data_IF_880666666166
#
_entry.id   IF_880666666166
#
_cell.length_a   1.000
_cell.length_b   1.000
_cell.length_c   1.000
_cell.angle_alpha   90.00
_cell.angle_beta   90.00
_cell.angle_gamma   90.00
#
_symmetry.space_group_name_H-M   'P 1'
#
loop_
_entity.id
_entity.type
_entity.pdbx_description
1 polymer ?
#
# COMPACT_ATOMS: atom_id res chain seq x y z
N UNK A 1 -60.29 59.46 -9.46
CA UNK A 1 -58.94 59.39 -10.53
C UNK A 1 -57.43 58.46 -9.17
N UNK A 2 -58.02 57.45 -8.50
CA UNK A 2 -57.08 57.09 -7.52
C UNK A 2 -56.96 55.25 -7.17
N UNK A 3 -57.01 54.72 -8.28
CA UNK A 3 -56.75 53.28 -8.30
C UNK A 3 -56.06 52.48 -8.97
N UNK A 4 -55.32 53.35 -9.72
CA UNK A 4 -54.67 52.14 -10.82
C UNK A 4 -53.15 52.19 -10.69
N UNK A 5 -52.79 53.69 -9.75
CA UNK A 5 -51.57 53.18 -9.32
C UNK A 5 -50.55 52.00 -8.46
N UNK A 6 -51.69 52.05 -7.92
CA UNK A 6 -51.09 50.61 -6.95
C UNK A 6 -50.93 49.33 -6.62
N UNK A 7 -51.81 49.11 -8.61
CA UNK A 7 -51.60 47.73 -9.06
C UNK A 7 -50.53 47.57 -9.91
N UNK A 8 -49.72 48.38 -10.12
CA UNK A 8 -48.18 48.33 -10.72
C UNK A 8 -47.32 48.28 -10.45
N UNK A 9 -47.08 48.24 -8.89
CA UNK A 9 -45.77 47.84 -8.12
C UNK A 9 -45.77 46.57 -7.46
N UNK A 10 -46.88 45.69 -7.85
CA UNK A 10 -46.98 44.45 -7.07
C UNK A 10 -46.38 43.16 -8.12
N UNK A 11 -46.31 44.09 -9.27
CA UNK A 11 -45.86 43.34 -10.61
C UNK A 11 -44.39 43.02 -11.02
N UNK A 12 -43.30 43.98 -10.18
CA UNK A 12 -42.40 44.01 -10.51
C UNK A 12 -41.36 43.10 -9.14
N UNK A 13 -41.93 42.48 -8.48
CA UNK A 13 -41.50 42.25 -7.33
C UNK A 13 -41.47 40.67 -7.62
N UNK A 14 -42.82 40.05 -7.89
CA UNK A 14 -42.89 38.71 -8.42
C UNK A 14 -42.01 38.01 -9.60
N UNK A 15 -41.28 38.92 -10.49
CA UNK A 15 -40.42 38.21 -11.36
C UNK A 15 -39.32 38.39 -11.32
N UNK A 16 -38.43 38.84 -9.64
CA UNK A 16 -37.60 38.58 -9.63
C UNK A 16 -37.18 37.38 -8.36
N UNK A 17 -37.77 37.15 -7.98
CA UNK A 17 -38.10 35.64 -7.25
C UNK A 17 -38.21 34.44 -8.02
N UNK A 18 -38.71 34.63 -9.35
CA UNK A 18 -39.18 33.09 -10.16
C UNK A 18 -38.06 32.99 -11.48
N UNK A 19 -36.85 34.09 -11.08
CA UNK A 19 -35.72 33.83 -12.31
C UNK A 19 -34.58 33.06 -11.24
N UNK A 20 -34.74 33.28 -9.68
CA UNK A 20 -33.59 32.70 -8.97
C UNK A 20 -33.30 31.12 -7.82
N UNK A 21 -35.10 30.75 -8.61
CA UNK A 21 -35.17 29.65 -7.99
C UNK A 21 -35.14 28.44 -8.85
N UNK A 22 -34.90 28.58 -10.27
CA UNK A 22 -34.59 27.32 -11.65
C UNK A 22 -33.62 27.17 -11.56
N UNK A 23 -32.38 27.74 -11.50
CA UNK A 23 -30.74 27.62 -11.69
C UNK A 23 -29.76 27.43 -10.96
N UNK A 24 -30.04 26.74 -9.51
CA UNK A 24 -29.23 26.26 -8.69
C UNK A 24 -29.47 25.49 -8.34
N UNK A 25 -30.52 24.50 -8.86
CA UNK A 25 -30.46 22.97 -8.76
C UNK A 25 -29.21 21.94 -9.74
N UNK A 26 -29.46 22.39 -10.36
CA UNK A 26 -28.33 21.81 -11.62
C UNK A 26 -26.72 21.90 -11.54
N UNK A 27 -26.43 23.31 -11.29
CA UNK A 27 -24.98 23.73 -10.81
C UNK A 27 -24.50 22.75 -9.63
N UNK A 28 -25.53 23.01 -8.32
CA UNK A 28 -25.11 22.00 -7.58
C UNK A 28 -25.02 20.89 -7.66
N UNK A 29 -25.82 20.43 -8.43
CA UNK A 29 -25.93 18.81 -8.55
C UNK A 29 -24.85 18.51 -9.29
N UNK A 30 -24.29 18.66 -10.59
CA UNK A 30 -23.00 18.88 -11.08
C UNK A 30 -22.16 18.78 -9.96
N UNK A 31 -21.89 19.41 -9.42
CA UNK A 31 -20.46 20.12 -8.09
C UNK A 31 -21.08 18.61 -7.20
N UNK A 32 -21.96 18.09 -7.14
CA UNK A 32 -22.04 16.48 -6.30
C UNK A 32 -22.38 15.75 -6.98
N UNK A 33 -21.94 15.89 -8.42
CA UNK A 33 -21.45 14.64 -9.31
C UNK A 33 -20.29 14.09 -8.70
N UNK A 34 -20.35 13.27 -7.49
CA UNK A 34 -19.25 12.40 -6.96
C UNK A 34 -17.83 12.42 -7.60
N UNK A 35 -16.74 12.88 -7.28
CA UNK A 35 -15.77 12.28 -7.34
C UNK A 35 -15.65 10.85 -7.16
N UNK A 36 -16.18 10.30 -7.75
CA UNK A 36 -15.81 8.57 -7.95
C UNK A 36 -14.58 8.38 -7.33
N UNK A 37 -14.37 7.83 -6.02
CA UNK A 37 -12.92 7.38 -5.22
C UNK A 37 -12.63 6.20 -6.32
N UNK A 38 -11.82 6.22 -6.88
CA UNK A 38 -11.42 4.69 -7.30
C UNK A 38 -11.03 4.50 -6.17
N UNK A 39 -10.94 3.01 -5.56
CA UNK A 39 -10.55 2.11 -4.76
C UNK A 39 -8.90 1.93 -5.46
N UNK A 40 -7.95 2.30 -5.05
CA UNK A 40 -6.54 1.62 -5.72
C UNK A 40 -6.63 0.07 -5.54
N UNK A 41 -6.40 -0.46 -6.59
CA UNK A 41 -6.45 -1.48 -7.49
C UNK A 41 -5.26 -2.26 -7.73
N UNK A 42 -4.82 -3.64 -6.55
CA UNK A 42 -3.42 -4.08 -6.58
C UNK A 42 -3.47 -5.50 -7.35
N UNK A 43 -2.30 -5.77 -8.29
CA UNK A 43 -2.20 -6.76 -8.86
C UNK A 43 -1.14 -7.22 -7.90
N UNK A 44 -1.14 -8.99 -8.44
CA UNK A 44 -0.10 -9.41 -8.03
C UNK A 44 1.18 -9.68 -8.77
N UNK A 45 2.26 -9.25 -8.17
CA UNK A 45 3.46 -9.12 -8.64
C UNK A 45 4.09 -10.32 -8.90
N UNK A 46 5.13 -10.59 -7.18
CA UNK A 46 6.43 -11.74 -6.90
C UNK A 46 5.56 -12.09 -5.42
N UNK A 47 6.14 -13.06 -5.06
CA UNK A 47 6.07 -13.98 -4.12
C UNK A 47 7.64 -14.23 -3.24
N UNK A 48 8.21 -14.35 -2.13
CA UNK A 48 9.08 -14.88 -1.82
C UNK A 48 9.04 -15.45 -0.72
N UNK A 49 9.58 -17.22 -0.66
CA UNK A 49 9.65 -17.65 0.22
C UNK A 49 10.98 -17.98 1.15
N UNK A 50 10.84 -17.43 2.36
CA UNK A 50 11.96 -16.78 3.21
C UNK A 50 12.24 -17.77 4.62
N UNK A 51 13.36 -18.80 4.29
CA UNK A 51 13.83 -19.45 5.83
C UNK A 51 14.58 -18.31 6.90
N UNK A 52 13.97 -18.57 8.37
CA UNK A 52 14.32 -17.48 8.94
C UNK A 52 15.66 -17.92 9.87
N UNK A 53 16.55 -17.28 9.90
CA UNK A 53 17.68 -17.92 11.07
C UNK A 53 17.13 -17.80 12.27
N UNK A 54 17.84 -17.78 13.15
CA UNK A 54 17.78 -17.79 14.69
C UNK A 54 17.38 -16.30 15.14
N UNK A 55 16.28 -16.52 16.05
CA UNK A 55 15.48 -15.25 16.64
C UNK A 55 16.21 -14.73 17.76
N UNK A 56 16.84 -13.28 17.84
CA UNK A 56 17.67 -12.66 18.78
C UNK A 56 16.89 -11.69 19.31
N UNK A 57 15.57 -11.64 20.17
CA UNK A 57 15.10 -10.75 21.08
C UNK A 57 15.77 -9.85 22.09
N UNK A 58 15.46 -8.54 22.28
CA UNK A 58 16.05 -7.50 23.16
C UNK A 58 15.00 -7.02 23.55
N UNK A 59 14.93 -7.20 24.78
CA UNK A 59 14.09 -6.14 25.75
C UNK A 59 14.47 -4.78 26.09
N UNK A 60 13.41 -3.34 25.42
CA UNK A 60 13.58 -2.31 25.79
C UNK A 60 12.06 -1.36 26.59
N UNK A 61 12.55 -0.01 26.44
CA UNK A 61 11.25 0.47 26.88
C UNK A 61 10.10 0.63 25.80
N UNK A 62 10.23 0.79 24.92
CA UNK A 62 9.14 0.56 23.73
C UNK A 62 8.73 -1.33 23.43
N UNK A 63 9.31 -1.62 24.30
CA UNK A 63 8.90 -3.15 23.84
C UNK A 63 9.99 -4.11 24.00
N UNK A 64 9.40 -5.34 22.98
CA UNK A 64 10.48 -6.33 22.67
C UNK A 64 11.47 -5.95 20.95
N UNK A 65 12.09 -5.63 20.97
CA UNK A 65 13.08 -5.79 19.83
C UNK A 65 13.15 -7.34 19.22
N UNK A 66 13.03 -7.61 17.85
CA UNK A 66 13.42 -8.46 17.05
C UNK A 66 13.98 -8.74 16.08
N UNK A 67 15.44 -9.32 16.00
CA UNK A 67 16.37 -9.54 14.76
C UNK A 67 16.56 -10.65 14.19
N UNK A 68 15.98 -11.21 13.04
CA UNK A 68 16.54 -12.40 12.51
C UNK A 68 16.82 -12.04 10.69
N UNK A 69 18.32 -12.98 10.78
CA UNK A 69 18.57 -13.26 9.35
C UNK A 69 17.58 -13.59 8.69
N UNK A 70 17.98 -13.34 7.23
CA UNK A 70 17.22 -14.25 5.91
C UNK A 70 17.90 -14.61 5.05
N UNK A 71 17.82 -15.95 5.28
CA UNK A 71 18.99 -16.97 5.20
C UNK A 71 19.22 -17.41 3.46
N UNK A 72 18.10 -17.07 3.04
CA UNK A 72 18.55 -17.56 1.73
C UNK A 72 16.29 -17.38 0.97
N UNK A 73 16.26 -17.39 -0.36
CA UNK A 73 14.90 -17.78 -0.70
C UNK A 73 14.66 -17.68 -1.94
N UNK A 74 13.64 -17.90 -2.13
CA UNK A 74 13.33 -18.26 -4.02
C UNK A 74 12.49 -17.32 -4.13
N UNK A 75 12.18 -16.27 -4.99
CA UNK A 75 11.80 -15.53 -5.72
C UNK A 75 10.18 -15.45 -6.61
N UNK A 76 9.28 -16.25 -6.71
CA UNK A 76 8.64 -16.74 -7.73
C UNK A 76 7.60 -15.25 -8.31
N UNK A 77 7.29 -15.65 -9.72
CA UNK A 77 6.12 -14.99 -10.31
C UNK A 77 4.92 -15.19 -9.56
N UNK A 78 3.84 -14.08 -10.28
CA UNK A 78 2.46 -14.02 -9.98
C UNK A 78 2.20 -15.88 -10.62
N UNK A 79 2.30 -16.19 -11.38
CA UNK A 79 2.72 -17.65 -11.79
C UNK A 79 2.53 -18.98 -11.36
N UNK A 80 3.65 -18.67 -10.02
CA UNK A 80 4.78 -19.75 -9.34
C UNK A 80 5.95 -20.06 -10.06
N UNK A 81 6.28 -19.33 -11.11
CA UNK A 81 7.65 -19.61 -11.90
C UNK A 81 8.69 -18.95 -10.98
N UNK A 82 10.01 -19.36 -10.76
CA UNK A 82 11.02 -19.08 -10.06
C UNK A 82 11.53 -17.87 -11.12
N UNK A 83 12.03 -16.62 -10.76
CA UNK A 83 12.42 -15.53 -11.41
C UNK A 83 13.46 -14.75 -10.44
N UNK A 84 13.96 -15.22 -9.42
CA UNK A 84 14.90 -15.09 -8.86
C UNK A 84 14.94 -15.25 -7.58
N UNK A 85 16.32 -15.08 -7.03
CA UNK A 85 17.07 -15.79 -5.19
C UNK A 85 17.13 -14.56 -4.68
N UNK A 86 17.11 -15.01 -2.94
CA UNK A 86 17.34 -14.05 -2.38
C UNK A 86 19.17 -13.65 -2.48
N UNK A 87 20.02 -12.81 -2.38
CA UNK A 87 21.05 -12.79 -2.48
C UNK A 87 21.61 -13.54 -0.89
N UNK A 88 22.28 -14.66 0.03
CA UNK A 88 22.57 -14.90 0.93
C UNK A 88 23.50 -13.99 2.19
N UNK A 89 23.07 -13.84 2.92
CA UNK A 89 23.45 -13.20 4.22
C UNK A 89 23.59 -11.62 3.72
N UNK A 90 22.53 -11.35 2.77
CA UNK A 90 22.36 -9.48 2.42
C UNK A 90 20.74 -8.92 3.53
N UNK A 91 20.33 -9.91 3.96
CA UNK A 91 18.57 -9.67 4.02
C UNK A 91 18.31 -10.41 5.78
N UNK A 92 17.80 -9.15 6.20
CA UNK A 92 17.42 -9.31 7.54
C UNK A 92 16.03 -8.71 8.22
N UNK A 93 15.17 -9.55 8.71
CA UNK A 93 14.26 -9.05 9.49
C UNK A 93 14.50 -8.50 10.54
N UNK A 94 13.91 -7.31 10.99
CA UNK A 94 14.10 -6.53 11.99
C UNK A 94 12.50 -6.14 12.80
N UNK A 95 12.48 -6.18 13.79
CA UNK A 95 11.12 -5.77 14.73
C UNK A 95 10.72 -5.34 15.72
N UNK A 96 9.61 -4.09 16.53
CA UNK A 96 9.10 -3.93 17.44
C UNK A 96 7.98 -4.57 17.47
N UNK A 97 7.96 -5.58 19.09
CA UNK A 97 6.68 -5.70 19.49
C UNK A 97 6.88 -5.19 20.70
N UNK A 98 5.79 -3.78 20.62
CA UNK A 98 5.09 -3.33 22.02
C UNK A 98 4.61 -3.64 22.62
N UNK A 99 4.72 -3.42 24.10
CA UNK A 99 3.64 -3.47 25.46
C UNK A 99 2.10 -4.09 24.84
N UNK A 100 1.54 -3.37 24.30
CA UNK A 100 0.11 -3.21 23.97
C UNK A 100 0.17 -4.96 22.73
N UNK A 101 1.37 -5.44 22.99
CA UNK A 101 1.32 -6.51 21.23
C UNK A 101 1.17 -5.86 19.73
N UNK A 102 1.14 -4.83 19.40
CA UNK A 102 1.55 -4.41 18.34
C UNK A 102 2.71 -4.63 17.71
N UNK A 103 2.87 -4.88 16.54
CA UNK A 103 4.14 -5.39 15.71
C UNK A 103 4.67 -4.27 14.60
N UNK A 104 5.82 -3.84 14.74
CA UNK A 104 6.15 -2.73 14.19
C UNK A 104 7.31 -3.40 13.02
N UNK A 105 6.91 -4.17 12.01
CA UNK A 105 8.24 -4.89 10.92
C UNK A 105 9.26 -3.76 10.75
N UNK A 106 10.75 -4.12 10.32
CA UNK A 106 11.41 -3.34 9.48
C UNK A 106 12.35 -4.25 8.53
N UNK A 107 12.05 -4.75 7.56
CA UNK A 107 12.22 -5.92 6.83
C UNK A 107 13.56 -5.00 5.46
N UNK A 108 14.67 -6.00 5.54
CA UNK A 108 15.29 -5.63 4.01
C UNK A 108 15.81 -6.88 3.17
N UNK A 109 15.98 -7.11 1.93
CA UNK A 109 15.84 -8.28 1.26
C UNK A 109 16.55 -7.36 -0.35
N UNK A 110 17.53 -8.28 -0.44
CA UNK A 110 18.02 -8.16 -1.14
C UNK A 110 18.16 -9.19 -2.56
N UNK A 111 18.06 -9.21 -3.48
CA UNK A 111 17.07 -10.54 -4.75
C UNK A 111 18.36 -10.11 -5.92
N UNK A 112 18.58 -11.20 -6.22
CA UNK A 112 19.42 -11.31 -7.59
C UNK A 112 18.29 -12.23 -8.83
N UNK A 113 17.87 -11.28 -9.35
CA UNK A 113 16.74 -11.60 -10.68
C UNK A 113 17.55 -12.97 -11.11
N UNK A 114 16.89 -13.63 -12.20
CA UNK A 114 17.70 -15.12 -13.01
C UNK A 114 17.33 -14.53 -13.86
N UNK A 115 16.67 -13.43 -14.65
CA UNK A 115 16.87 -12.97 -16.28
C UNK A 115 18.02 -12.13 -16.90
N UNK A 116 18.34 -11.77 -15.98
CA UNK A 116 19.92 -10.88 -16.45
C UNK A 116 20.79 -10.77 -15.40
N UNK A 117 20.64 -11.33 -14.22
CA UNK A 117 21.63 -11.47 -13.22
C UNK A 117 22.05 -9.82 -12.37
N UNK A 118 20.78 -9.00 -12.88
CA UNK A 118 20.98 -8.11 -12.15
C UNK A 118 19.86 -7.53 -10.38
N UNK A 119 20.06 -6.99 -9.87
CA UNK A 119 19.97 -6.87 -8.24
C UNK A 119 18.74 -5.82 -8.06
N UNK A 120 17.73 -6.48 -6.88
CA UNK A 120 17.42 -5.52 -6.31
C UNK A 120 17.31 -5.46 -5.19
N UNK A 121 17.07 -4.37 -4.36
CA UNK A 121 16.65 -4.26 -2.88
C UNK A 121 15.34 -3.56 -1.93
N UNK A 122 14.36 -4.62 -1.61
CA UNK A 122 13.54 -4.22 -0.85
C UNK A 122 13.63 -3.59 0.45
N UNK A 123 13.40 -2.82 0.79
CA UNK A 123 12.64 -2.03 1.91
C UNK A 123 11.29 -2.32 2.32
N UNK A 124 11.18 -2.82 3.42
CA UNK A 124 9.44 -3.32 4.10
C UNK A 124 9.92 -2.55 5.36
N UNK A 125 8.36 -1.70 5.56
CA UNK A 125 7.76 -1.17 6.54
C UNK A 125 5.90 -1.38 6.66
N UNK A 126 5.94 -2.14 8.13
CA UNK A 126 4.07 -1.72 8.58
C UNK A 126 3.87 -1.76 9.99
N UNK A 127 2.90 -2.48 10.16
CA UNK A 127 2.04 -1.94 11.38
C UNK A 127 1.58 -3.51 11.67
N UNK A 128 1.27 -4.45 12.06
CA UNK A 128 0.65 -5.55 12.65
C UNK A 128 0.52 -6.81 13.76
N UNK A 129 -0.11 -7.47 13.77
CA UNK A 129 -0.15 -8.05 15.28
C UNK A 129 0.89 -9.11 15.02
N UNK A 130 2.09 -9.71 16.25
CA UNK A 130 3.04 -10.65 16.25
C UNK A 130 1.87 -12.09 15.74
N UNK A 131 2.03 -13.02 15.03
CA UNK A 131 1.47 -14.27 14.45
C UNK A 131 0.64 -14.05 13.48
N UNK A 132 0.18 -12.98 13.21
CA UNK A 132 -1.36 -12.72 11.95
C UNK A 132 -0.33 -12.27 10.19
N UNK A 133 -1.06 -12.39 9.45
CA UNK A 133 -0.29 -11.55 8.00
C UNK A 133 -0.81 -10.23 8.47
N UNK A 134 0.23 -9.35 8.23
CA UNK A 134 0.77 -8.21 8.56
C UNK A 134 0.88 -6.98 6.73
N UNK A 135 -0.01 -6.34 6.61
CA UNK A 135 0.76 -5.96 5.74
C UNK A 135 1.57 -4.18 5.47
N UNK A 136 2.72 -4.27 4.56
CA UNK A 136 3.95 -3.71 4.51
C UNK A 136 3.88 -2.81 3.13
N UNK A 137 4.12 -1.53 3.72
CA UNK A 137 4.41 -0.97 2.84
C UNK A 137 5.89 -1.11 1.65
N UNK A 138 6.37 -1.49 0.89
CA UNK A 138 7.49 -1.92 0.04
C UNK A 138 8.02 -0.61 -0.44
N UNK A 139 9.53 -0.54 -0.60
CA UNK A 139 10.24 0.80 -1.46
C UNK A 139 11.25 -0.74 -2.00
N UNK A 140 11.09 -0.89 -3.78
CA UNK A 140 12.23 -1.31 -4.25
C UNK A 140 12.98 -0.42 -5.11
N UNK A 141 14.06 -0.61 -4.96
CA UNK A 141 15.13 0.25 -5.67
C UNK A 141 16.18 -1.33 -6.24
N UNK A 142 16.38 -1.26 -7.74
CA UNK A 142 16.47 -1.84 -8.41
C UNK A 142 17.07 -1.13 -9.92
N UNK A 143 17.99 -1.78 -10.61
CA UNK A 143 18.90 -1.43 -12.11
C UNK A 143 17.86 -1.07 -12.84
N UNK A 144 17.76 0.03 -13.49
CA UNK A 144 17.00 0.30 -14.35
C UNK A 144 17.27 -0.09 -15.91
N UNK A 145 17.97 -0.70 -16.35
CA UNK A 145 18.64 -1.95 -17.44
C UNK A 145 17.86 -2.96 -17.05
N UNK A 146 17.53 -3.61 -15.76
CA UNK A 146 16.72 -4.95 -15.21
C UNK A 146 15.47 -5.10 -15.67
N UNK A 147 14.98 -6.29 -16.46
CA UNK A 147 13.80 -6.84 -16.88
C UNK A 147 12.50 -6.37 -16.10
N UNK A 148 12.84 -6.22 -14.64
CA UNK A 148 12.02 -5.99 -13.93
C UNK A 148 11.81 -4.55 -13.00
N UNK A 149 12.48 -3.81 -14.05
CA UNK A 149 13.10 -2.46 -13.60
C UNK A 149 11.28 -1.65 -13.48
N UNK A 150 10.14 -2.18 -13.80
CA UNK A 150 8.96 -1.53 -13.71
C UNK A 150 8.31 -1.44 -12.72
N UNK A 151 8.84 -2.74 -11.50
CA UNK A 151 8.11 -2.75 -10.52
C UNK A 151 8.75 -1.73 -9.33
N UNK A 152 10.38 -1.04 -9.61
CA UNK A 152 11.07 -0.26 -8.79
C UNK A 152 10.47 1.27 -8.76
N UNK A 153 9.27 1.18 -10.27
CA UNK A 153 8.82 2.80 -10.59
C UNK A 153 7.24 2.75 -9.53
N UNK A 154 6.83 1.80 -9.26
CA UNK A 154 5.37 1.59 -8.76
C UNK A 154 5.27 1.50 -6.98
N UNK A 155 4.08 1.96 -6.59
CA UNK A 155 3.20 1.83 -5.29
C UNK A 155 3.30 0.41 -4.92
N UNK A 156 4.32 -0.18 -4.19
CA UNK A 156 4.12 -1.79 -3.91
C UNK A 156 4.03 -1.85 -2.01
N UNK A 157 2.80 -3.02 -1.87
CA UNK A 157 2.95 -2.80 -0.85
C UNK A 157 2.94 -4.92 -0.58
N UNK A 158 3.13 -5.27 0.64
CA UNK A 158 3.00 -6.35 0.61
C UNK A 158 1.94 -7.34 1.57
N UNK A 159 1.74 -8.70 1.75
CA UNK A 159 1.53 -9.47 3.13
C UNK A 159 2.55 -10.51 3.24
N UNK A 160 2.98 -10.37 4.65
CA UNK A 160 4.44 -10.97 5.23
C UNK A 160 3.29 -12.07 6.17
N UNK A 161 3.54 -13.62 5.93
CA UNK A 161 2.27 -14.44 6.84
C UNK A 161 3.48 -15.21 7.23
N UNK A 162 3.33 -16.26 8.13
CA UNK A 162 4.40 -17.05 8.78
C UNK A 162 3.37 -18.18 9.19
N UNK A 163 3.10 -19.09 7.88
CA UNK A 163 2.01 -20.27 8.07
C UNK A 163 2.59 -21.18 8.64
N UNK A 164 3.33 -21.44 9.11
CA UNK A 164 4.01 -22.51 10.15
C UNK A 164 4.93 -21.76 11.05
N UNK A 165 5.09 -22.01 12.53
CA UNK A 165 6.00 -21.36 13.11
C UNK A 165 7.53 -21.96 13.13
N UNK A 166 7.91 -22.94 12.49
CA UNK A 166 9.01 -22.65 12.09
C UNK A 166 9.12 -22.92 10.61
N UNK A 167 8.08 -22.81 9.95
CA UNK A 167 8.40 -23.01 8.67
C UNK A 167 9.19 -21.13 8.05
N UNK A 168 8.91 -21.47 6.76
CA UNK A 168 9.71 -20.09 5.90
C UNK A 168 8.61 -19.14 6.38
N UNK A 169 8.95 -17.33 6.38
CA UNK A 169 8.35 -16.74 6.10
C UNK A 169 7.65 -16.04 4.64
N UNK A 170 6.73 -16.15 4.48
CA UNK A 170 5.97 -15.85 2.67
C UNK A 170 6.00 -13.88 2.88
N UNK A 171 6.29 -13.54 1.95
CA UNK A 171 6.29 -12.39 1.01
C UNK A 171 5.29 -12.07 0.26
N UNK A 172 3.99 -11.63 0.11
CA UNK A 172 3.66 -11.73 -1.41
C UNK A 172 3.64 -10.16 -1.49
N UNK A 173 3.90 -9.49 -2.94
CA UNK A 173 3.94 -7.92 -3.45
C UNK A 173 3.10 -7.78 -4.28
N UNK A 174 2.42 -6.87 -3.87
CA UNK A 174 1.45 -5.80 -5.05
C UNK A 174 1.92 -4.75 -5.27
N UNK A 175 1.36 -4.87 -6.89
CA UNK A 175 2.06 -3.26 -6.85
C UNK A 175 0.23 -2.38 -8.04
N UNK A 176 0.30 -1.14 -7.31
CA UNK A 176 -0.66 -0.39 -8.07
C UNK A 176 -0.89 -0.48 -9.43
N UNK A 177 -2.40 -0.76 -9.69
CA UNK A 177 -2.72 -0.56 -11.27
C UNK A 177 -2.35 0.78 -11.85
#
# INVERSE_FOLDING_TARGET
MSSILLLLCSLSFVSCVAIASTSSHSFIRKLWNLKVRHTPAFEPVFSISVPLGPKNPVKGPFGTRTNMALLSGIVNDASGKPIGHIVPHTSVANGVVSANGTYFPTVSITIQWGADDTYAYLSLSGVGVLGSTTMVYIRMDTDGGSKFAAWGQRFLIGEVSYPDPNGPALFKVFALE
#
